data_IF_463973416545
#
_entry.id   IF_463973416545
#
_cell.length_a   1.000
_cell.length_b   1.000
_cell.length_c   1.000
_cell.angle_alpha   90.00
_cell.angle_beta   90.00
_cell.angle_gamma   90.00
#
_symmetry.space_group_name_H-M   'P 1'
#
loop_
_entity.id
_entity.type
_entity.pdbx_description
1 polymer ?
#
# COMPACT_ATOMS: atom_id res chain seq x y z
N UNK A 1 -12.01 -0.91 -9.43
CA UNK A 1 -11.88 -1.49 -7.83
C UNK A 1 -12.02 -2.69 -8.30
N UNK A 2 -12.78 -3.49 -9.02
CA UNK A 2 -12.58 -5.05 -8.85
C UNK A 2 -11.53 -5.60 -9.33
N UNK A 3 -11.01 -4.87 -10.72
CA UNK A 3 -9.96 -5.30 -11.53
C UNK A 3 -8.66 -5.34 -10.47
N UNK A 4 -8.65 -4.09 -9.47
CA UNK A 4 -7.49 -3.74 -8.56
C UNK A 4 -7.04 -4.84 -7.84
N UNK A 5 -8.02 -4.69 -6.75
CA UNK A 5 -8.08 -6.44 -6.05
C UNK A 5 -7.51 -7.45 -6.92
N UNK A 6 -8.09 -7.58 -7.65
CA UNK A 6 -7.46 -9.03 -8.57
C UNK A 6 -6.13 -8.93 -8.28
N UNK A 7 -5.40 -7.84 -9.09
CA UNK A 7 -4.32 -8.10 -9.36
C UNK A 7 -2.90 -7.52 -7.90
N UNK A 8 -3.49 -7.04 -6.86
CA UNK A 8 -2.85 -6.92 -5.55
C UNK A 8 -2.88 -8.54 -5.28
N UNK A 9 -4.00 -9.01 -5.16
CA UNK A 9 -4.12 -10.44 -5.16
C UNK A 9 -3.28 -11.46 -5.58
N UNK A 10 -3.21 -11.54 -7.48
CA UNK A 10 -2.53 -11.83 -7.72
C UNK A 10 -0.47 -11.92 -7.72
N UNK A 11 -0.40 -10.78 -7.14
CA UNK A 11 0.96 -10.00 -6.67
C UNK A 11 1.54 -11.40 -5.12
N UNK A 12 0.56 -10.98 -4.64
CA UNK A 12 0.35 -11.73 -3.44
C UNK A 12 0.60 -13.70 -3.30
N UNK A 13 -0.27 -13.85 -4.32
CA UNK A 13 -0.18 -15.38 -4.83
C UNK A 13 0.85 -15.91 -5.59
N UNK A 14 1.37 -14.94 -6.31
CA UNK A 14 2.86 -15.20 -7.06
C UNK A 14 3.90 -15.03 -5.77
N UNK A 15 4.19 -14.23 -4.98
CA UNK A 15 4.69 -13.88 -3.86
C UNK A 15 4.40 -15.71 -3.27
N UNK A 16 3.77 -16.32 -2.75
CA UNK A 16 3.20 -17.26 -1.85
C UNK A 16 4.21 -18.50 -2.72
N UNK A 17 3.25 -18.59 -4.42
CA UNK A 17 3.64 -19.74 -4.98
C UNK A 17 5.62 -19.56 -5.02
N UNK A 18 6.03 -18.20 -5.26
CA UNK A 18 7.90 -18.32 -5.41
C UNK A 18 8.43 -19.13 -3.82
N UNK A 19 7.63 -18.31 -2.88
CA UNK A 19 7.91 -18.83 -1.25
C UNK A 19 8.19 -20.53 -1.25
N UNK A 20 6.52 -21.19 -1.18
CA UNK A 20 6.61 -22.37 -1.46
C UNK A 20 7.64 -23.17 -2.46
N UNK A 21 7.96 -23.09 -3.58
CA UNK A 21 8.86 -23.31 -4.13
C UNK A 21 10.16 -23.38 -3.95
N UNK A 22 10.68 -22.36 -3.42
CA UNK A 22 11.97 -21.99 -2.54
C UNK A 22 12.04 -22.93 -1.62
N UNK A 23 10.79 -23.15 -0.76
CA UNK A 23 10.70 -23.86 0.54
C UNK A 23 11.19 -25.28 0.28
N UNK A 24 10.30 -25.48 -0.62
CA UNK A 24 10.54 -26.88 -1.35
C UNK A 24 11.84 -27.55 -1.96
N UNK A 25 12.72 -26.64 -2.35
CA UNK A 25 13.78 -26.83 -2.56
C UNK A 25 14.85 -26.84 -1.58
N UNK A 26 14.84 -26.62 -0.30
CA UNK A 26 15.69 -26.34 0.09
C UNK A 26 15.96 -27.28 1.41
N UNK A 27 15.52 -28.17 1.13
CA UNK A 27 15.95 -29.54 2.03
C UNK A 27 15.52 -29.30 3.78
N UNK A 28 15.02 -27.84 3.89
CA UNK A 28 14.27 -27.49 5.24
C UNK A 28 13.27 -28.39 6.27
N UNK A 29 13.29 -28.44 7.47
CA UNK A 29 12.21 -28.74 7.80
C UNK A 29 10.81 -28.09 7.64
N UNK A 30 9.65 -28.69 7.35
CA UNK A 30 7.85 -28.85 6.85
C UNK A 30 7.93 -27.51 7.74
N UNK A 31 7.83 -27.11 9.15
CA UNK A 31 7.47 -26.09 10.01
C UNK A 31 8.09 -24.72 9.34
N UNK A 32 9.88 -24.48 9.07
CA UNK A 32 10.50 -23.69 8.80
C UNK A 32 10.22 -23.02 7.10
N UNK A 33 9.85 -23.81 6.53
CA UNK A 33 8.92 -23.63 5.19
C UNK A 33 8.01 -22.55 4.91
N UNK A 34 6.88 -23.78 6.12
CA UNK A 34 5.31 -22.63 6.10
C UNK A 34 5.58 -21.43 6.85
N UNK A 35 6.93 -20.84 7.88
CA UNK A 35 7.18 -19.91 8.62
C UNK A 35 7.63 -18.98 7.45
N UNK A 36 8.29 -19.57 6.21
CA UNK A 36 8.83 -18.52 5.04
C UNK A 36 7.81 -18.01 4.66
N UNK A 37 6.83 -18.94 4.06
CA UNK A 37 5.51 -18.74 3.36
C UNK A 37 5.08 -17.67 4.05
N UNK A 38 4.88 -17.55 5.23
CA UNK A 38 3.83 -16.46 5.83
C UNK A 38 4.55 -15.26 6.43
N UNK A 39 5.93 -15.15 6.00
CA UNK A 39 6.53 -14.56 5.90
C UNK A 39 6.61 -13.81 4.36
N UNK A 40 6.91 -14.35 3.54
CA UNK A 40 6.91 -13.42 2.32
C UNK A 40 5.57 -13.03 2.10
N UNK A 41 4.46 -13.97 2.53
CA UNK A 41 3.08 -13.25 2.55
C UNK A 41 3.03 -11.89 2.94
N UNK A 42 2.99 -12.10 4.53
CA UNK A 42 2.95 -10.29 5.20
C UNK A 42 3.95 -9.15 4.72
N UNK A 43 5.17 -9.43 3.82
CA UNK A 43 5.85 -8.39 3.44
C UNK A 43 5.72 -7.99 1.86
N UNK A 44 4.81 -8.99 1.29
CA UNK A 44 3.76 -8.87 -0.11
C UNK A 44 3.21 -7.86 0.42
N UNK A 45 2.25 -8.31 1.30
CA UNK A 45 1.10 -7.55 1.78
C UNK A 45 1.85 -6.12 1.88
N UNK A 46 2.42 -6.09 3.11
CA UNK A 46 3.38 -4.28 3.24
C UNK A 46 3.58 -3.80 2.25
N UNK A 47 4.13 -4.37 1.18
CA UNK A 47 4.75 -3.84 0.08
C UNK A 47 3.58 -3.02 -1.01
N UNK A 48 2.77 -3.67 -1.16
CA UNK A 48 1.33 -3.73 -2.25
C UNK A 48 0.82 -2.94 -0.67
N UNK A 49 0.21 -2.54 0.29
CA UNK A 49 -0.31 -1.20 0.53
C UNK A 49 0.37 -0.43 1.69
N UNK A 50 2.47 -0.17 1.55
CA UNK A 50 2.75 0.46 1.74
C UNK A 50 2.03 2.32 1.06
N UNK A 51 2.15 2.24 0.05
CA UNK A 51 1.64 3.29 -0.91
C UNK A 51 -0.06 4.43 -0.20
N UNK A 52 -0.94 2.72 -0.06
CA UNK A 52 -2.17 3.28 1.03
C UNK A 52 -1.82 4.03 1.71
N UNK A 53 -0.76 3.39 2.78
CA UNK A 53 -0.61 3.36 4.43
C UNK A 53 0.06 5.14 3.91
N UNK A 54 0.97 4.96 3.24
CA UNK A 54 1.48 6.60 2.90
C UNK A 54 0.16 7.90 2.75
N UNK A 55 -0.85 7.28 1.85
CA UNK A 55 -2.09 8.44 1.64
C UNK A 55 -2.78 8.59 2.78
N UNK A 56 -3.08 7.72 3.60
CA UNK A 56 -3.53 7.78 4.92
C UNK A 56 -2.68 8.72 5.97
N UNK A 57 -1.66 8.58 5.81
CA UNK A 57 -0.75 9.38 6.89
C UNK A 57 -0.89 10.95 6.23
N UNK A 58 -0.35 10.73 4.85
CA UNK A 58 -0.67 12.61 4.33
C UNK A 58 -2.00 13.25 4.66
N UNK A 59 -3.02 12.13 3.98
CA UNK A 59 -4.30 13.19 4.71
C UNK A 59 -4.86 13.02 6.44
N UNK A 60 -4.44 12.22 7.02
CA UNK A 60 -4.32 12.51 8.25
C UNK A 60 -3.49 14.24 8.94
N UNK A 61 -2.69 14.30 8.60
CA UNK A 61 -1.54 15.28 8.43
C UNK A 61 -2.28 16.46 7.98
N UNK A 62 -2.54 16.68 7.03
CA UNK A 62 -3.89 17.75 5.91
C UNK A 62 -4.69 18.04 7.25
N UNK A 63 -5.83 17.21 7.76
CA UNK A 63 -7.18 17.47 8.44
C UNK A 63 -6.70 17.93 9.77
N UNK A 64 -5.15 17.25 10.09
CA UNK A 64 -4.46 17.70 11.64
C UNK A 64 -4.27 19.27 11.70
N UNK A 65 -3.46 19.94 10.46
CA UNK A 65 -3.12 21.45 9.98
C UNK A 65 -4.58 21.95 9.76
N UNK A 66 -5.63 21.66 9.20
CA UNK A 66 -7.13 22.59 8.95
C UNK A 66 -7.64 22.08 10.41
N UNK A 67 -7.75 21.28 11.32
CA UNK A 67 -8.23 20.99 12.69
C UNK A 67 -7.24 21.93 13.58
N UNK A 68 -5.89 22.46 13.46
CA UNK A 68 -5.09 23.50 14.92
C UNK A 68 -6.09 24.70 14.63
N UNK A 69 -6.66 25.18 13.32
CA UNK A 69 -7.24 26.49 13.56
C UNK A 69 -6.35 27.70 13.31
N UNK A 70 -4.84 27.20 12.66
CA UNK A 70 -3.86 28.05 12.23
C UNK A 70 -3.90 29.00 10.84
N UNK A 71 -4.78 28.23 10.30
CA UNK A 71 -5.02 28.02 8.37
C UNK A 71 -6.16 29.15 8.07
N UNK A 72 -6.35 30.33 7.60
CA UNK A 72 -7.28 31.31 7.01
C UNK A 72 -8.24 30.22 6.16
N UNK A 73 -9.88 30.84 6.17
CA UNK A 73 -10.47 29.87 4.94
C UNK A 73 -9.68 30.06 3.67
N UNK A 74 -9.13 30.32 3.38
CA UNK A 74 -8.81 30.41 1.83
C UNK A 74 -7.27 29.69 1.99
N UNK A 75 -6.34 29.60 2.92
CA UNK A 75 -5.68 28.43 2.85
C UNK A 75 -6.18 27.18 3.07
N UNK A 76 -7.14 26.98 3.83
CA UNK A 76 -7.81 25.82 3.81
C UNK A 76 -8.28 25.11 2.95
N UNK A 77 -8.62 26.14 1.73
CA UNK A 77 -9.21 25.92 0.37
C UNK A 77 -7.98 25.34 -0.91
N UNK A 78 -7.04 26.17 -0.05
CA UNK A 78 -5.68 25.73 -1.02
C UNK A 78 -5.16 24.63 -0.89
N UNK A 79 -5.23 24.43 0.46
CA UNK A 79 -4.48 22.92 0.96
C UNK A 79 -5.06 21.98 1.02
N UNK A 80 -6.51 21.96 0.28
CA UNK A 80 -7.80 20.71 0.35
C UNK A 80 -7.69 20.60 -1.26
N UNK A 81 -7.46 21.69 -2.06
CA UNK A 81 -7.04 22.00 -3.15
C UNK A 81 -5.71 20.39 -4.13
N UNK A 82 -4.55 21.48 -3.54
CA UNK A 82 -3.49 21.03 -3.55
C UNK A 82 -3.88 19.09 -3.24
N UNK A 83 -4.64 18.82 -2.06
CA UNK A 83 -5.07 17.27 -1.88
C UNK A 83 -5.21 16.50 -2.34
N UNK A 84 -6.49 17.52 -3.33
CA UNK A 84 -7.44 16.51 -4.48
C UNK A 84 -6.33 16.27 -5.37
N UNK A 85 -5.75 17.41 -5.97
CA UNK A 85 -4.86 17.42 -7.25
C UNK A 85 -3.55 16.12 -6.99
N UNK A 86 -2.64 16.39 -5.87
CA UNK A 86 -1.96 15.52 -5.76
C UNK A 86 -2.72 13.81 -5.73
N UNK A 87 -3.78 13.95 -5.44
CA UNK A 87 -4.24 12.25 -5.15
C UNK A 87 -4.66 11.96 -6.57
N UNK A 88 -4.88 12.73 -7.70
CA UNK A 88 -5.31 12.45 -8.94
C UNK A 88 -4.15 12.47 -9.78
N UNK A 89 -2.89 12.79 -9.67
CA UNK A 89 -2.25 12.83 -9.98
C UNK A 89 -1.34 11.24 -9.87
N UNK A 90 -1.40 11.00 -8.04
CA UNK A 90 -0.60 9.89 -7.97
C UNK A 90 -1.63 8.83 -8.50
N UNK A 91 -2.83 8.99 -8.71
CA UNK A 91 -3.75 7.62 -9.40
C UNK A 91 -3.71 7.51 -10.95
N UNK A 92 -3.14 8.76 -11.52
CA UNK A 92 -2.47 8.90 -12.67
C UNK A 92 -0.99 7.89 -13.05
N UNK A 93 -0.18 8.56 -11.85
CA UNK A 93 1.63 8.07 -12.04
C UNK A 93 1.66 6.46 -11.65
N UNK A 94 1.00 6.11 -10.96
CA UNK A 94 0.39 4.30 -10.65
C UNK A 94 0.10 3.35 -12.20
N UNK A 95 1.01 2.51 -12.17
CA UNK A 95 1.15 2.09 -13.83
C UNK A 95 -0.01 1.42 -14.08
N UNK A 96 -1.19 1.87 -13.76
CA UNK A 96 -2.80 1.58 -13.62
C UNK A 96 -3.78 2.13 -14.32
N UNK A 97 -2.97 3.50 -15.55
CA UNK A 97 -3.89 4.25 -16.24
C UNK A 97 -3.16 4.02 -17.91
#
# INVERSE_FOLDING_TARGET
MQDQQNDAYIAIARACLKAINQAADDGRDRAEQIQMVYQAIDEAFQEQFEPYRQQLRDYHSILQRIASGDLSAQQMVELAEAAVAESTERDQDDPLH
#
